data_IF_939731254809
#
_entry.id   IF_939731254809
#
_cell.length_a   1.000
_cell.length_b   1.000
_cell.length_c   1.000
_cell.angle_alpha   90.00
_cell.angle_beta   90.00
_cell.angle_gamma   90.00
#
_symmetry.space_group_name_H-M   'P 1'
#
loop_
_entity.id
_entity.type
_entity.pdbx_description
1 polymer ?
#
# COMPACT_ATOMS: atom_id res chain seq x y z
N UNK A 1 -5.71 70.17 27.84
CA UNK A 1 -6.52 69.28 28.82
C UNK A 1 -5.97 67.88 28.07
N UNK A 2 -5.80 67.26 29.13
CA UNK A 2 -5.44 65.74 28.57
C UNK A 2 -6.74 64.74 27.96
N UNK A 3 -6.43 64.08 26.47
CA UNK A 3 -7.40 62.83 26.26
C UNK A 3 -6.31 61.80 25.61
N UNK A 4 -6.07 60.88 26.66
CA UNK A 4 -5.36 59.78 26.02
C UNK A 4 -6.05 59.03 25.10
N UNK A 5 -5.37 58.42 23.73
CA UNK A 5 -5.70 57.26 22.90
C UNK A 5 -6.44 56.17 23.22
N UNK A 6 -7.45 55.34 23.48
CA UNK A 6 -7.60 53.80 23.48
C UNK A 6 -6.61 52.84 22.50
N UNK A 7 -6.15 51.58 23.09
CA UNK A 7 -5.17 50.98 22.59
C UNK A 7 -5.93 50.07 21.39
N UNK A 8 -5.00 49.97 20.38
CA UNK A 8 -5.00 48.83 19.41
C UNK A 8 -5.87 47.68 19.31
N UNK A 9 -6.58 47.69 18.15
CA UNK A 9 -7.09 47.11 17.01
C UNK A 9 -5.46 46.23 15.88
N UNK A 10 -5.13 45.53 16.07
CA UNK A 10 -3.87 44.86 15.45
C UNK A 10 -4.76 43.77 14.47
N UNK A 11 -5.55 44.54 12.85
CA UNK A 11 -6.30 43.77 11.87
C UNK A 11 -4.77 43.35 11.49
N UNK A 12 -4.46 42.12 11.88
CA UNK A 12 -3.47 41.37 11.21
C UNK A 12 -3.91 41.08 9.77
N UNK A 13 -2.86 41.62 9.04
CA UNK A 13 -3.39 41.04 7.10
C UNK A 13 -3.24 39.53 7.10
N UNK A 14 -4.21 39.32 6.28
CA UNK A 14 -4.30 37.78 5.97
C UNK A 14 -3.81 37.39 4.69
N UNK A 15 -2.16 37.17 5.12
CA UNK A 15 -1.04 36.56 4.55
C UNK A 15 -1.48 35.19 4.05
N UNK A 16 -2.13 35.02 2.63
CA UNK A 16 -1.76 33.70 2.44
C UNK A 16 -0.85 32.77 2.49
N UNK A 17 -1.02 31.89 4.00
CA UNK A 17 0.43 30.76 4.09
C UNK A 17 -0.22 29.61 3.71
N UNK A 18 0.47 29.37 2.32
CA UNK A 18 0.40 28.02 1.58
C UNK A 18 0.84 26.81 2.78
N UNK A 19 -0.02 25.90 2.84
CA UNK A 19 0.13 24.73 3.48
C UNK A 19 1.21 23.92 3.32
N UNK A 20 2.22 24.23 4.02
CA UNK A 20 3.11 22.81 3.91
C UNK A 20 3.18 21.07 4.21
N UNK A 21 3.04 20.68 3.19
CA UNK A 21 2.84 19.10 3.71
C UNK A 21 4.08 18.54 4.48
N UNK A 22 3.41 18.12 5.55
CA UNK A 22 4.78 17.70 6.72
C UNK A 22 4.05 17.17 8.32
N UNK A 23 3.26 16.39 8.18
CA UNK A 23 3.13 16.06 9.66
C UNK A 23 1.97 15.17 9.82
N UNK A 24 2.31 13.74 9.78
CA UNK A 24 1.11 12.68 9.35
C UNK A 24 0.17 12.54 10.36
N UNK A 25 -1.03 12.82 9.61
CA UNK A 25 -2.15 12.74 10.10
C UNK A 25 -1.96 11.03 10.02
N UNK A 26 -2.14 9.67 10.93
CA UNK A 26 -1.98 8.75 10.84
C UNK A 26 -3.78 8.86 10.55
N UNK A 27 -3.57 8.18 9.27
CA UNK A 27 -5.09 8.24 8.97
C UNK A 27 -5.61 6.70 9.32
N UNK A 28 -7.15 7.53 9.94
CA UNK A 28 -7.99 6.43 10.31
C UNK A 28 -8.87 5.51 9.06
N UNK A 29 -8.56 4.66 9.39
CA UNK A 29 -9.43 3.41 8.54
C UNK A 29 -8.48 2.38 7.84
N UNK A 30 -8.82 2.23 5.99
CA UNK A 30 -8.03 1.15 5.47
C UNK A 30 -6.80 1.90 5.32
N UNK A 31 -6.51 2.93 4.58
CA UNK A 31 -5.11 3.43 4.46
C UNK A 31 -3.77 3.29 5.80
N UNK A 32 -4.60 3.73 6.85
CA UNK A 32 -3.74 2.97 8.15
C UNK A 32 -3.17 1.05 7.72
N UNK A 33 -3.75 0.67 6.92
CA UNK A 33 -2.99 -0.76 6.93
C UNK A 33 -2.05 -1.02 5.74
N UNK A 34 -2.25 -0.06 4.95
CA UNK A 34 -1.00 0.15 4.14
C UNK A 34 0.29 1.24 4.05
N UNK A 35 -0.19 1.68 5.56
CA UNK A 35 1.17 2.52 5.83
C UNK A 35 1.94 1.91 6.57
N UNK A 36 1.11 0.79 7.74
CA UNK A 36 1.83 -0.33 8.53
C UNK A 36 2.63 -1.39 7.41
N UNK A 37 2.00 -1.67 6.49
CA UNK A 37 2.78 -2.55 5.74
C UNK A 37 4.30 -1.83 4.69
N UNK A 38 3.74 -0.42 4.16
CA UNK A 38 4.96 -0.45 3.34
C UNK A 38 5.69 0.84 3.70
N UNK A 39 5.30 1.76 4.78
CA UNK A 39 5.48 3.28 5.14
C UNK A 39 7.05 2.89 5.27
N UNK A 40 8.11 2.00 5.51
CA UNK A 40 9.44 1.99 6.25
C UNK A 40 9.80 1.46 5.24
N UNK A 41 9.13 0.56 4.34
CA UNK A 41 9.84 0.05 2.92
C UNK A 41 9.92 0.15 1.96
N UNK A 42 8.80 1.10 1.46
CA UNK A 42 8.71 2.09 0.10
C UNK A 42 8.31 3.26 0.43
N UNK A 43 8.75 4.24 -0.86
CA UNK A 43 7.89 5.35 -0.51
C UNK A 43 6.24 5.37 -1.30
N UNK A 44 5.87 5.46 -0.27
CA UNK A 44 4.21 5.45 -0.59
C UNK A 44 3.83 7.18 -1.59
N UNK A 45 2.96 6.75 -2.47
CA UNK A 45 2.70 7.90 -3.43
C UNK A 45 1.15 8.10 -2.99
N UNK A 46 0.48 6.68 -3.36
CA UNK A 46 -0.94 6.42 -3.18
C UNK A 46 -0.81 5.21 -2.88
N UNK A 47 -2.38 5.21 -1.91
CA UNK A 47 -3.07 3.79 -1.77
C UNK A 47 -3.81 3.76 -2.68
N UNK A 48 -4.28 2.64 -3.34
CA UNK A 48 -4.83 2.53 -4.79
C UNK A 48 -6.23 1.73 -3.90
N UNK A 49 -6.10 0.32 -2.82
CA UNK A 49 -6.65 -0.19 -1.89
C UNK A 49 -6.51 -0.83 -1.01
N UNK A 50 -7.20 -0.59 0.38
CA UNK A 50 -6.83 -1.61 1.41
C UNK A 50 -7.56 -1.81 2.63
N UNK A 51 -7.37 -3.15 2.95
CA UNK A 51 -8.33 -3.35 4.12
C UNK A 51 -7.09 -4.53 5.08
N UNK A 52 -7.77 -4.34 6.60
CA UNK A 52 -7.52 -5.50 7.05
C UNK A 52 -9.02 -6.40 7.73
N UNK A 53 -8.78 -7.44 7.17
CA UNK A 53 -9.97 -8.07 7.37
C UNK A 53 -10.00 -7.89 9.04
N UNK A 54 -11.44 -8.06 9.53
CA UNK A 54 -11.94 -8.10 11.08
C UNK A 54 -11.41 -9.55 11.19
N UNK A 55 -11.29 -10.12 12.16
CA UNK A 55 -11.16 -11.50 13.16
C UNK A 55 -12.18 -12.83 13.22
N UNK A 56 -13.57 -11.72 12.88
CA UNK A 56 -14.29 -12.59 12.73
C UNK A 56 -14.97 -13.38 11.33
N UNK A 57 -14.05 -13.16 10.39
CA UNK A 57 -14.03 -14.25 9.22
C UNK A 57 -12.87 -14.49 8.18
N UNK A 58 -12.92 -15.46 7.22
CA UNK A 58 -12.00 -15.79 5.94
C UNK A 58 -12.79 -14.59 4.68
N UNK A 59 -11.76 -13.92 4.58
CA UNK A 59 -11.64 -12.86 3.57
C UNK A 59 -10.51 -12.46 3.04
N UNK A 60 -10.38 -11.76 2.30
CA UNK A 60 -9.21 -10.94 1.74
C UNK A 60 -8.54 -9.72 2.40
N UNK A 61 -7.34 -10.05 2.94
CA UNK A 61 -6.88 -8.76 3.83
C UNK A 61 -5.57 -8.36 2.97
N UNK A 62 -5.50 -7.29 2.37
CA UNK A 62 -4.78 -6.34 1.56
C UNK A 62 -4.43 -5.09 1.10
N UNK A 63 -3.30 -5.01 1.19
CA UNK A 63 -2.41 -3.52 0.51
C UNK A 63 -2.04 -3.09 -0.61
N UNK A 64 -2.68 -2.17 -1.13
CA UNK A 64 -2.02 -1.99 -2.40
C UNK A 64 -1.69 -0.51 -2.63
N UNK A 65 -0.62 -0.41 -3.33
CA UNK A 65 -0.09 0.76 -3.48
C UNK A 65 0.59 1.44 -4.56
N UNK A 66 0.53 2.92 -5.02
CA UNK A 66 1.42 3.48 -5.79
C UNK A 66 2.50 3.31 -5.47
N UNK A 67 3.59 3.41 -5.82
CA UNK A 67 5.22 3.36 -4.97
C UNK A 67 5.15 4.87 -5.68
N UNK A 68 6.24 5.35 -4.85
CA UNK A 68 7.03 7.07 -5.36
C UNK A 68 7.79 6.39 -6.79
N UNK A 69 8.51 7.29 -7.10
CA UNK A 69 9.70 7.47 -8.15
C UNK A 69 10.81 6.85 -7.66
N UNK A 70 11.52 6.49 -8.56
CA UNK A 70 12.99 6.08 -7.75
C UNK A 70 13.56 4.97 -7.30
N UNK A 71 12.08 3.86 -6.88
CA UNK A 71 12.22 2.97 -6.18
C UNK A 71 13.12 2.15 -7.13
N UNK A 72 14.16 0.80 -5.97
CA UNK A 72 15.16 -0.15 -6.63
C UNK A 72 13.98 -0.96 -7.95
N UNK A 73 14.70 -1.66 -8.72
CA UNK A 73 14.66 -3.02 -9.09
C UNK A 73 14.36 -4.04 -8.46
N UNK A 74 14.91 -4.45 -7.69
CA UNK A 74 14.55 -5.38 -6.69
C UNK A 74 13.92 -4.96 -5.84
N UNK A 75 12.75 -5.87 -5.26
CA UNK A 75 11.68 -5.31 -4.15
C UNK A 75 12.36 -5.62 -2.93
N UNK A 76 12.11 -5.06 -2.02
CA UNK A 76 12.06 -4.57 -0.26
C UNK A 76 11.90 -6.04 0.00
N UNK A 77 12.38 -6.39 1.48
CA UNK A 77 11.83 -7.63 2.01
C UNK A 77 11.63 -6.76 3.35
N UNK A 78 10.52 -6.98 4.41
CA UNK A 78 10.82 -6.69 5.61
C UNK A 78 11.80 -7.02 6.66
N UNK A 79 12.04 -6.52 7.79
CA UNK A 79 12.82 -6.31 8.63
C UNK A 79 12.58 -8.05 9.31
N UNK A 80 13.32 -8.80 10.10
CA UNK A 80 13.19 -10.04 10.87
C UNK A 80 12.25 -9.06 11.82
N UNK A 81 10.88 -10.08 12.60
CA UNK A 81 10.89 -9.29 13.55
C UNK A 81 9.15 -8.27 13.14
N UNK A 82 9.23 -8.49 12.10
CA UNK A 82 7.32 -7.55 11.93
C UNK A 82 6.75 -8.89 11.81
N UNK A 83 5.64 -8.16 12.57
CA UNK A 83 4.53 -9.33 12.74
C UNK A 83 4.16 -9.60 11.46
N UNK A 84 3.87 -11.17 11.41
CA UNK A 84 3.40 -11.44 10.07
C UNK A 84 2.28 -11.05 8.63
N UNK A 85 1.03 -10.34 9.77
CA UNK A 85 -0.16 -9.96 8.60
C UNK A 85 0.45 -8.53 8.23
N UNK A 86 1.54 -7.78 8.62
CA UNK A 86 2.34 -6.59 8.66
C UNK A 86 3.59 -6.72 7.47
N UNK A 87 3.94 -8.65 6.97
CA UNK A 87 5.00 -8.88 6.67
C UNK A 87 4.98 -8.47 4.94
N UNK A 88 5.49 -7.63 4.44
CA UNK A 88 5.96 -7.73 2.85
C UNK A 88 7.09 -8.22 2.44
N UNK A 89 7.09 -8.87 0.90
CA UNK A 89 8.05 -10.03 0.60
C UNK A 89 8.24 -11.18 1.10
N UNK A 90 9.50 -11.35 0.97
CA UNK A 90 9.62 -13.35 1.15
C UNK A 90 10.83 -13.61 -0.07
N UNK A 91 10.27 -15.36 -0.53
CA UNK A 91 10.96 -15.55 -1.54
C UNK A 91 10.42 -14.94 -2.71
N UNK A 92 11.15 -13.89 -2.99
CA UNK A 92 10.92 -13.37 -4.62
C UNK A 92 10.83 -14.27 -5.44
N UNK A 93 10.14 -14.04 -6.56
CA UNK A 93 10.71 -14.84 -7.81
C UNK A 93 10.10 -13.97 -8.99
N UNK A 94 10.73 -13.85 -9.97
CA UNK A 94 10.47 -13.27 -11.30
C UNK A 94 9.33 -13.66 -11.84
N UNK A 95 8.83 -12.69 -12.12
CA UNK A 95 7.37 -12.82 -13.48
C UNK A 95 8.32 -12.83 -14.78
N UNK A 96 7.55 -13.18 -15.93
CA UNK A 96 6.39 -13.71 -15.62
C UNK A 96 5.59 -14.96 -14.85
N UNK A 97 4.59 -15.02 -14.18
CA UNK A 97 4.37 -16.48 -13.11
C UNK A 97 4.24 -17.16 -13.92
N UNK A 98 4.91 -18.24 -13.87
CA UNK A 98 5.02 -19.86 -14.01
C UNK A 98 3.99 -20.94 -13.51
N UNK A 99 2.98 -20.76 -13.35
CA UNK A 99 1.72 -21.41 -12.30
C UNK A 99 1.88 -22.59 -13.57
N UNK A 100 2.50 -23.94 -12.94
CA UNK A 100 2.55 -25.32 -13.49
C UNK A 100 1.44 -25.82 -12.37
N UNK A 101 0.22 -26.26 -12.98
CA UNK A 101 -0.89 -26.70 -12.59
C UNK A 101 -1.64 -25.45 -12.11
N UNK A 102 -2.82 -26.05 -11.62
CA UNK A 102 -3.84 -25.39 -10.73
C UNK A 102 -3.45 -24.94 -9.07
N UNK A 103 -3.13 -23.68 -9.36
CA UNK A 103 -3.40 -23.34 -7.46
C UNK A 103 -4.37 -23.82 -7.07
N UNK A 104 -4.03 -24.38 -4.91
CA UNK A 104 -4.89 -24.66 -4.50
C UNK A 104 -5.71 -23.20 -4.28
N UNK A 105 -5.39 -22.22 -4.75
CA UNK A 105 -5.98 -20.57 -4.06
C UNK A 105 -5.12 -19.83 -5.09
N UNK A 106 -6.65 -19.53 -5.57
CA UNK A 106 -5.89 -18.34 -7.02
C UNK A 106 -6.69 -16.79 -6.12
N UNK A 107 -5.61 -16.55 -5.19
CA UNK A 107 -6.01 -14.89 -4.58
C UNK A 107 -6.58 -13.50 -5.23
N UNK A 108 -5.85 -13.61 -6.40
CA UNK A 108 -6.80 -12.71 -7.63
C UNK A 108 -7.94 -13.06 -7.71
N UNK A 109 -8.44 -14.13 -8.29
CA UNK A 109 -9.58 -14.64 -8.46
C UNK A 109 -10.67 -14.44 -7.38
N UNK A 110 -10.03 -14.99 -6.22
CA UNK A 110 -10.95 -15.03 -4.74
C UNK A 110 -11.49 -13.29 -4.56
N UNK A 111 -10.40 -13.09 -4.44
CA UNK A 111 -10.76 -11.29 -3.88
C UNK A 111 -10.70 -10.19 -4.80
N UNK A 112 -11.40 -10.94 -6.39
CA UNK A 112 -11.86 -10.16 -7.34
C UNK A 112 -12.63 -8.98 -6.62
N UNK A 113 -13.79 -9.72 -6.46
CA UNK A 113 -15.25 -8.15 -5.86
C UNK A 113 -14.48 -7.02 -4.49
N UNK A 114 -13.11 -7.62 -4.21
CA UNK A 114 -12.52 -6.24 -2.88
C UNK A 114 -12.64 -4.90 -3.77
N UNK A 115 -11.86 -4.72 -4.96
CA UNK A 115 -11.54 -3.98 -5.59
C UNK A 115 -12.31 -3.44 -7.21
N UNK A 116 -11.61 -2.31 -7.81
CA UNK A 116 -12.11 -2.20 -9.07
C UNK A 116 -11.59 -2.86 -10.30
N UNK A 117 -12.39 -3.46 -11.29
CA UNK A 117 -11.68 -4.44 -12.14
C UNK A 117 -10.56 -4.08 -12.85
N UNK A 118 -10.17 -2.78 -12.64
CA UNK A 118 -9.12 -2.05 -13.44
C UNK A 118 -8.01 -2.57 -12.23
N UNK A 119 -7.73 -2.40 -11.63
CA UNK A 119 -7.22 -2.99 -10.39
C UNK A 119 -6.98 -4.62 -10.66
N UNK A 120 -7.77 -4.85 -10.36
CA UNK A 120 -7.52 -6.63 -10.63
C UNK A 120 -6.91 -6.90 -11.97
N UNK A 121 -6.89 -5.93 -12.85
CA UNK A 121 -6.40 -6.28 -14.36
C UNK A 121 -4.84 -5.78 -14.30
N UNK A 122 -4.76 -4.58 -13.32
CA UNK A 122 -3.37 -4.16 -13.07
C UNK A 122 -2.31 -5.05 -12.62
N UNK A 123 -3.06 -5.50 -11.51
CA UNK A 123 -1.90 -6.47 -10.26
C UNK A 123 -2.08 -7.67 -11.54
N UNK A 124 -2.84 -8.24 -12.25
CA UNK A 124 -2.63 -9.62 -13.61
C UNK A 124 -1.57 -9.07 -14.30
N UNK A 125 -1.54 -7.76 -14.66
CA UNK A 125 -0.43 -7.37 -15.82
C UNK A 125 0.84 -7.68 -14.99
N UNK A 126 0.69 -6.91 -13.91
CA UNK A 126 2.21 -6.75 -12.98
C UNK A 126 2.77 -8.75 -12.90
N UNK A 127 2.05 -9.25 -12.68
CA UNK A 127 2.06 -10.74 -12.69
C UNK A 127 3.04 -11.54 -14.07
N UNK A 128 2.15 -10.74 -14.80
CA UNK A 128 2.23 -11.19 -16.77
C UNK A 128 3.82 -10.68 -16.95
N UNK A 129 4.10 -9.17 -16.76
CA UNK A 129 4.93 -8.83 -17.28
C UNK A 129 6.56 -8.47 -17.13
N UNK A 130 7.49 -9.79 -17.85
CA UNK A 130 8.84 -9.64 -17.02
C UNK A 130 9.51 -8.71 -16.68
N UNK A 131 10.24 -8.75 -15.56
CA UNK A 131 11.24 -7.79 -14.51
C UNK A 131 10.18 -7.35 -13.63
N UNK A 132 9.17 -7.82 -12.91
CA UNK A 132 8.28 -7.59 -11.84
C UNK A 132 8.88 -8.77 -10.86
N UNK A 133 8.10 -8.78 -9.80
CA UNK A 133 8.46 -9.35 -9.08
C UNK A 133 7.35 -10.05 -8.07
N UNK A 134 7.04 -11.30 -7.99
CA UNK A 134 6.05 -11.90 -6.84
C UNK A 134 6.57 -12.86 -5.71
N UNK A 135 6.03 -13.10 -4.49
CA UNK A 135 6.01 -14.27 -3.82
C UNK A 135 4.58 -14.51 -3.53
N UNK A 136 4.28 -16.03 -3.17
CA UNK A 136 3.46 -17.06 -3.29
C UNK A 136 4.32 -17.82 -1.92
N UNK A 137 3.33 -17.91 -0.68
CA UNK A 137 3.64 -19.39 0.13
C UNK A 137 3.20 -20.44 -0.32
N UNK A 138 3.29 -21.55 0.31
CA UNK A 138 3.40 -23.03 -0.25
C UNK A 138 1.79 -23.40 -0.41
N UNK A 139 0.75 -22.56 0.80
CA UNK A 139 -0.84 -23.02 0.32
C UNK A 139 -1.36 -21.28 -0.93
N UNK A 140 -0.60 -21.17 -1.21
CA UNK A 140 -0.83 -20.08 -2.26
C UNK A 140 -1.99 -18.87 -1.72
N UNK A 141 -1.96 -18.39 -0.71
CA UNK A 141 -2.74 -18.19 0.68
C UNK A 141 -2.33 -16.71 0.38
N UNK A 142 -1.17 -16.25 0.85
CA UNK A 142 -0.46 -15.24 0.33
C UNK A 142 0.30 -14.69 -0.82
N UNK A 143 -0.35 -13.65 -1.61
CA UNK A 143 0.53 -13.29 -2.65
C UNK A 143 0.95 -11.50 -2.95
N UNK A 144 2.31 -11.27 -2.86
CA UNK A 144 2.99 -10.11 -2.80
C UNK A 144 3.34 -9.93 -4.32
N UNK A 145 3.13 -8.63 -4.83
CA UNK A 145 3.84 -8.10 -6.45
C UNK A 145 4.42 -6.58 -6.05
N UNK A 146 5.64 -7.06 -7.25
CA UNK A 146 6.14 -5.74 -6.73
C UNK A 146 6.88 -5.47 -8.56
N UNK A 147 6.13 -4.32 -8.65
CA UNK A 147 7.01 -3.33 -9.98
C UNK A 147 7.63 -1.89 -10.04
N UNK A 148 8.62 -1.84 -9.90
CA UNK A 148 9.08 -0.60 -9.94
C UNK A 148 9.18 0.12 -11.07
N UNK A 149 9.00 -0.39 -12.56
CA UNK A 149 8.36 0.31 -13.34
C UNK A 149 7.17 0.82 -13.58
N UNK A 150 6.04 0.12 -13.15
CA UNK A 150 4.99 0.10 -12.76
C UNK A 150 4.77 0.89 -11.72
N UNK A 151 5.86 0.78 -10.88
CA UNK A 151 5.46 1.62 -9.79
C UNK A 151 4.65 1.07 -8.68
N UNK A 152 4.32 -0.18 -8.59
CA UNK A 152 3.21 -1.28 -7.96
C UNK A 152 3.78 -2.18 -6.96
N UNK A 153 2.79 -1.84 -5.73
CA UNK A 153 3.54 -2.88 -4.95
C UNK A 153 2.03 -3.48 -4.32
N UNK A 154 2.00 -4.59 -3.75
CA UNK A 154 0.90 -5.42 -3.48
C UNK A 154 0.89 -6.37 -2.51
N UNK A 155 0.36 -6.39 -1.01
CA UNK A 155 0.46 -7.48 -0.62
C UNK A 155 -1.38 -7.83 -0.06
N UNK A 156 -1.76 -9.28 -0.75
CA UNK A 156 -3.13 -9.84 -0.79
C UNK A 156 -2.92 -11.00 0.02
N UNK A 157 -3.87 -11.15 1.09
CA UNK A 157 -3.79 -12.71 1.44
C UNK A 157 -5.54 -12.96 1.50
N UNK A 158 -5.45 -14.30 1.29
CA UNK A 158 -7.23 -14.85 1.24
C UNK A 158 -6.90 -15.67 2.71
N UNK A 159 -8.10 -15.92 3.11
CA UNK A 159 -7.92 -16.98 4.29
C UNK A 159 -8.13 -15.79 6.05
N UNK A 160 -8.26 -17.13 6.83
CA UNK A 160 -8.21 -16.54 8.70
C UNK A 160 -6.99 -16.67 8.79
#
# INVERSE_FOLDING_TARGET
MRRLPPPHEVQARYGSATPVPGTGSLAPGPEAYARKVFGGLLPIEEVLASKLASDEGKGCTYAIIRTGTGVANAPPTSAFGTVWWERFGGDWRQSPERLFGKLPVDVLDECRGEWQSELGAELQHALDTPGNWYMRNATAEDLHIFSADGRLAARIRFGS
#
